data_IF_481337703183
#
_entry.id   IF_481337703183
#
_cell.length_a   1.000
_cell.length_b   1.000
_cell.length_c   1.000
_cell.angle_alpha   90.00
_cell.angle_beta   90.00
_cell.angle_gamma   90.00
#
_symmetry.space_group_name_H-M   'P 1'
#
loop_
_entity.id
_entity.type
_entity.pdbx_description
1 polymer ?
#
# COMPACT_ATOMS: atom_id res chain seq x y z
N UNK A 1 -10.55 -37.51 41.18
CA UNK A 1 -10.06 -38.25 40.06
C UNK A 1 -11.47 -38.86 39.45
N UNK A 2 -12.47 -39.93 40.28
CA UNK A 2 -13.31 -40.88 39.93
C UNK A 2 -14.17 -39.63 38.82
N UNK A 3 -14.74 -38.01 39.66
CA UNK A 3 -16.04 -37.74 38.69
C UNK A 3 -15.18 -37.24 37.54
N UNK A 4 -14.45 -37.21 36.86
CA UNK A 4 -13.89 -36.56 35.66
C UNK A 4 -13.67 -38.24 34.89
N UNK A 5 -13.72 -38.95 34.79
CA UNK A 5 -13.99 -40.37 34.00
C UNK A 5 -15.43 -40.34 34.03
N UNK A 6 -16.47 -40.16 34.84
CA UNK A 6 -17.59 -40.29 34.49
C UNK A 6 -18.21 -38.94 33.11
N UNK A 7 -17.66 -37.76 33.81
CA UNK A 7 -18.24 -36.91 32.77
C UNK A 7 -17.70 -37.46 31.26
N UNK A 8 -16.60 -37.56 31.00
CA UNK A 8 -15.94 -38.45 29.41
C UNK A 8 -16.59 -39.25 29.28
N UNK A 9 -16.60 -40.25 29.91
CA UNK A 9 -17.95 -41.40 29.92
C UNK A 9 -19.33 -41.11 28.89
N UNK A 10 -19.90 -39.83 29.63
CA UNK A 10 -21.27 -39.33 29.14
C UNK A 10 -21.09 -38.75 27.44
N UNK A 11 -20.02 -37.99 28.01
CA UNK A 11 -19.65 -36.91 26.55
C UNK A 11 -19.46 -37.99 25.55
N UNK A 12 -18.79 -39.42 25.40
CA UNK A 12 -18.29 -40.30 24.64
C UNK A 12 -19.99 -41.14 24.24
N UNK A 13 -20.78 -41.85 25.14
CA UNK A 13 -21.68 -42.03 24.78
C UNK A 13 -22.72 -40.87 23.74
N UNK A 14 -22.96 -39.89 24.58
CA UNK A 14 -23.56 -38.54 23.72
C UNK A 14 -23.27 -38.62 21.81
N UNK A 15 -22.10 -38.75 22.02
CA UNK A 15 -21.34 -38.58 20.54
C UNK A 15 -21.86 -39.65 19.95
N UNK A 16 -22.08 -41.25 20.42
CA UNK A 16 -22.06 -42.28 20.18
C UNK A 16 -23.60 -42.18 19.65
N UNK A 17 -24.53 -41.59 20.57
CA UNK A 17 -26.36 -41.66 20.28
C UNK A 17 -26.47 -40.48 18.68
N UNK A 18 -25.54 -39.31 18.66
CA UNK A 18 -25.37 -38.62 17.91
C UNK A 18 -25.19 -38.91 16.39
N UNK A 19 -23.92 -40.01 16.05
CA UNK A 19 -24.01 -40.59 15.15
C UNK A 19 -24.62 -41.78 14.51
N UNK A 20 -25.19 -42.34 15.32
CA UNK A 20 -26.43 -43.28 15.55
C UNK A 20 -27.80 -42.33 14.62
N UNK A 21 -28.12 -41.59 14.87
CA UNK A 21 -28.99 -40.70 14.24
C UNK A 21 -28.65 -40.36 13.14
N UNK A 22 -29.30 -40.62 11.96
CA UNK A 22 -28.62 -40.10 10.46
C UNK A 22 -29.43 -38.38 10.38
N UNK A 23 -30.26 -38.07 11.13
CA UNK A 23 -31.16 -36.96 11.26
C UNK A 23 -30.06 -35.73 11.77
N UNK A 24 -29.55 -36.38 13.59
CA UNK A 24 -28.79 -35.76 13.92
C UNK A 24 -27.20 -35.77 13.36
N UNK A 25 -26.74 -36.58 12.70
CA UNK A 25 -25.43 -36.29 11.99
C UNK A 25 -25.47 -35.34 10.61
N UNK A 26 -26.40 -35.23 9.83
CA UNK A 26 -26.74 -34.80 9.19
C UNK A 26 -27.01 -33.20 9.99
N UNK A 27 -27.17 -32.33 10.63
CA UNK A 27 -27.91 -31.35 11.52
C UNK A 27 -25.78 -30.97 11.47
N UNK A 28 -25.37 -31.55 12.06
CA UNK A 28 -24.03 -31.44 12.94
C UNK A 28 -22.75 -31.33 11.32
N UNK A 29 -23.48 -32.30 10.35
CA UNK A 29 -22.16 -32.07 9.02
C UNK A 29 -22.53 -30.54 8.63
N UNK A 30 -24.12 -29.90 8.05
CA UNK A 30 -24.46 -29.23 8.07
C UNK A 30 -23.61 -28.07 8.38
N UNK A 31 -23.93 -27.87 9.78
CA UNK A 31 -23.59 -27.02 10.89
C UNK A 31 -22.12 -26.35 10.91
N UNK A 32 -21.02 -27.71 10.52
CA UNK A 32 -19.76 -27.59 10.42
C UNK A 32 -19.28 -27.26 8.81
N UNK A 33 -20.03 -27.68 8.15
CA UNK A 33 -19.71 -27.47 6.46
C UNK A 33 -20.43 -25.62 5.97
N UNK A 34 -21.09 -25.07 6.92
CA UNK A 34 -21.75 -23.79 6.22
C UNK A 34 -20.18 -22.91 6.56
N UNK A 35 -20.03 -22.67 8.22
CA UNK A 35 -18.85 -22.09 8.00
C UNK A 35 -17.62 -22.17 7.33
N UNK A 36 -17.14 -23.82 6.79
CA UNK A 36 -16.39 -23.86 6.15
C UNK A 36 -16.21 -23.69 4.79
N UNK A 37 -17.06 -23.71 4.07
CA UNK A 37 -17.50 -23.33 3.32
C UNK A 37 -17.90 -21.26 2.72
N UNK A 38 -17.91 -20.94 4.19
CA UNK A 38 -18.13 -19.32 3.83
C UNK A 38 -16.35 -19.04 3.35
N UNK A 39 -15.60 -20.08 4.71
CA UNK A 39 -14.28 -19.53 4.75
C UNK A 39 -13.44 -19.98 3.49
N UNK A 40 -13.47 -21.00 2.72
CA UNK A 40 -13.02 -21.33 1.41
C UNK A 40 -13.41 -20.80 0.93
N UNK A 41 -14.85 -19.93 0.21
CA UNK A 41 -14.78 -18.88 -0.66
C UNK A 41 -14.28 -17.40 -0.46
N UNK A 42 -14.25 -16.89 0.89
CA UNK A 42 -13.27 -15.89 1.54
C UNK A 42 -11.70 -16.05 0.83
N UNK A 43 -11.55 -17.26 1.45
CA UNK A 43 -9.96 -17.32 0.95
C UNK A 43 -9.39 -17.82 -0.46
N UNK A 44 -10.11 -17.82 -1.03
CA UNK A 44 -10.31 -18.14 -2.66
C UNK A 44 -10.54 -16.85 -3.23
N UNK A 45 -11.13 -15.96 -2.78
CA UNK A 45 -11.37 -14.62 -3.39
C UNK A 45 -10.25 -14.01 -3.04
N UNK A 46 -9.34 -14.38 -1.65
CA UNK A 46 -8.03 -13.85 -1.46
C UNK A 46 -6.68 -14.39 -1.80
N UNK A 47 -6.35 -15.61 -2.54
CA UNK A 47 -5.71 -15.78 -2.56
C UNK A 47 -4.84 -15.44 -3.60
N UNK A 48 -5.44 -14.63 -4.79
CA UNK A 48 -5.24 -13.85 -5.40
C UNK A 48 -5.50 -12.44 -5.77
N UNK A 49 -6.22 -11.42 -4.90
CA UNK A 49 -6.25 -10.04 -5.03
C UNK A 49 -5.91 -9.45 -6.37
N UNK A 50 -4.88 -9.75 -6.41
CA UNK A 50 -3.72 -8.64 -7.90
C UNK A 50 -3.61 -9.71 -9.17
N UNK A 51 -4.21 -10.84 -9.08
CA UNK A 51 -3.93 -12.13 -10.23
C UNK A 51 -4.29 -11.34 -11.40
N UNK A 52 -4.98 -10.49 -11.66
CA UNK A 52 -5.47 -9.88 -12.95
C UNK A 52 -4.97 -8.20 -13.21
N UNK A 53 -4.68 -7.48 -11.90
CA UNK A 53 -4.64 -6.26 -11.76
C UNK A 53 -3.10 -5.87 -13.08
N UNK A 54 -2.67 -6.74 -13.76
CA UNK A 54 -1.95 -6.13 -15.25
C UNK A 54 -2.55 -6.10 -16.25
N UNK A 55 -4.40 -5.59 -16.12
CA UNK A 55 -5.44 -6.11 -16.61
C UNK A 55 -6.35 -4.42 -16.46
N UNK A 56 -5.43 -4.04 -15.10
CA UNK A 56 -5.73 -2.74 -15.36
C UNK A 56 -4.78 -0.95 -15.54
N UNK A 57 -5.39 -1.07 -16.57
CA UNK A 57 -4.84 0.43 -17.57
C UNK A 57 -4.77 1.22 -16.31
N UNK A 58 -3.47 1.67 -16.23
CA UNK A 58 -3.33 2.86 -15.27
C UNK A 58 -2.28 4.09 -16.19
N UNK A 59 -3.07 4.98 -16.56
CA UNK A 59 -2.35 5.95 -17.09
C UNK A 59 -1.46 7.10 -16.17
N UNK A 60 0.00 6.97 -16.86
CA UNK A 60 0.36 8.13 -15.87
C UNK A 60 1.32 8.77 -16.90
N UNK A 61 1.29 10.49 -16.76
CA UNK A 61 1.79 11.41 -17.56
C UNK A 61 2.50 12.19 -16.79
N UNK A 62 4.41 12.43 -16.93
CA UNK A 62 5.23 13.59 -15.80
C UNK A 62 5.12 14.70 -16.88
N UNK A 63 5.05 15.82 -16.18
CA UNK A 63 5.48 16.89 -16.68
C UNK A 63 6.46 17.72 -15.52
N UNK A 64 7.17 16.93 -15.06
CA UNK A 64 8.52 17.25 -14.19
C UNK A 64 9.49 17.61 -14.99
N UNK A 65 9.61 18.55 -14.07
CA UNK A 65 11.44 19.72 -14.17
C UNK A 65 12.27 18.61 -13.71
N UNK A 66 13.55 18.76 -14.38
CA UNK A 66 14.72 18.32 -13.73
C UNK A 66 15.13 20.09 -12.33
N UNK A 67 15.55 19.18 -11.15
CA UNK A 67 16.11 20.47 -10.49
C UNK A 67 17.78 20.17 -10.12
N UNK A 68 18.14 21.48 -10.30
CA UNK A 68 19.72 21.05 -9.57
C UNK A 68 19.53 21.46 -7.98
N UNK A 69 20.65 20.80 -7.26
CA UNK A 69 20.20 20.70 -6.24
C UNK A 69 22.44 20.56 -5.59
N UNK A 70 23.01 21.22 -5.18
CA UNK A 70 24.22 21.33 -4.89
C UNK A 70 25.05 20.55 -6.11
N UNK A 71 24.96 21.43 -7.09
CA UNK A 71 25.60 20.33 -8.37
C UNK A 71 25.35 19.38 -9.11
N UNK A 72 24.11 18.40 -8.85
CA UNK A 72 23.64 17.75 -9.31
C UNK A 72 22.17 17.48 -9.60
N UNK A 73 22.27 17.51 -11.04
CA UNK A 73 20.95 17.51 -11.21
C UNK A 73 19.60 16.23 -11.60
N UNK A 74 18.77 16.45 -10.90
CA UNK A 74 17.56 15.43 -10.07
C UNK A 74 16.34 15.96 -11.18
N UNK A 75 16.15 14.41 -11.56
CA UNK A 75 14.21 14.66 -12.04
C UNK A 75 13.93 13.31 -11.41
N UNK A 76 13.22 13.30 -10.53
CA UNK A 76 12.40 12.73 -9.94
C UNK A 76 11.26 11.58 -10.30
N UNK A 77 10.65 12.22 -11.31
CA UNK A 77 9.35 12.36 -12.48
C UNK A 77 10.25 11.33 -12.88
N UNK A 78 11.58 11.24 -13.96
CA UNK A 78 12.05 9.86 -15.03
C UNK A 78 12.35 9.28 -14.18
N UNK A 79 12.54 9.22 -12.90
CA UNK A 79 13.24 7.74 -12.30
C UNK A 79 12.03 7.37 -11.65
N UNK A 80 10.38 7.96 -11.18
CA UNK A 80 9.53 7.35 -10.70
C UNK A 80 9.02 6.35 -12.23
N UNK A 81 8.86 7.10 -13.33
CA UNK A 81 8.53 6.54 -15.09
C UNK A 81 9.42 5.50 -15.54
N UNK A 82 10.66 5.44 -14.91
CA UNK A 82 11.37 4.09 -15.20
C UNK A 82 11.55 3.36 -14.16
N UNK A 83 10.86 3.32 -12.82
CA UNK A 83 11.29 2.33 -11.70
C UNK A 83 9.65 1.66 -12.26
N UNK A 84 8.38 2.44 -12.49
CA UNK A 84 7.32 1.69 -12.94
C UNK A 84 7.15 0.99 -14.28
N UNK A 85 7.99 1.31 -15.27
CA UNK A 85 8.26 0.61 -16.79
C UNK A 85 8.94 -0.98 -16.34
N UNK A 86 9.83 -1.56 -15.33
CA UNK A 86 9.74 -2.47 -14.87
C UNK A 86 8.89 -3.04 -14.19
N UNK A 87 7.94 -2.42 -13.51
CA UNK A 87 7.18 -3.16 -12.66
C UNK A 87 5.66 -3.97 -13.76
N UNK A 88 6.04 -4.99 -13.73
CA UNK A 88 4.73 -5.42 -14.81
C UNK A 88 3.61 -5.83 -14.18
N UNK A 89 3.26 -5.88 -12.25
CA UNK A 89 2.12 -6.09 -12.03
C UNK A 89 1.12 -5.34 -12.34
N UNK A 90 1.39 -4.35 -12.63
CA UNK A 90 0.33 -3.75 -12.91
C UNK A 90 0.13 -2.98 -14.41
N UNK A 91 -1.22 -2.78 -14.88
CA UNK A 91 -0.98 -2.16 -16.39
C UNK A 91 -0.81 -1.07 -16.46
N UNK A 92 0.35 -0.22 -16.04
CA UNK A 92 1.22 0.93 -16.74
C UNK A 92 0.59 1.16 -18.18
N UNK A 93 0.41 2.64 -18.19
CA UNK A 93 0.30 3.06 -19.83
C UNK A 93 0.54 5.18 -19.86
N UNK A 94 2.14 4.66 -20.28
CA UNK A 94 2.50 5.69 -20.41
C UNK A 94 1.95 7.06 -21.44
N UNK A 95 1.55 8.08 -21.24
CA UNK A 95 0.86 9.00 -21.94
C UNK A 95 1.44 10.41 -22.17
N UNK A 96 1.43 11.15 -23.24
CA UNK A 96 2.52 12.01 -23.61
C UNK A 96 1.89 13.30 -23.36
N UNK A 97 0.56 13.48 -22.88
CA UNK A 97 0.28 14.85 -22.23
C UNK A 97 -0.56 14.64 -21.32
N UNK A 98 -1.01 15.53 -20.48
CA UNK A 98 -1.95 15.89 -19.30
C UNK A 98 -3.14 15.42 -20.19
N UNK A 99 -4.22 16.45 -21.13
CA UNK A 99 -5.14 16.07 -22.12
C UNK A 99 -4.78 14.66 -22.68
N UNK A 100 -4.66 13.61 -23.01
CA UNK A 100 -4.60 12.66 -23.44
C UNK A 100 -4.51 11.53 -21.90
N UNK A 101 -4.18 11.65 -20.23
CA UNK A 101 -4.50 11.25 -19.28
C UNK A 101 -5.97 11.54 -19.09
N UNK A 102 -6.23 12.67 -19.22
CA UNK A 102 -7.47 13.33 -18.84
C UNK A 102 -8.32 12.92 -19.72
N UNK A 103 -8.75 12.41 -20.65
CA UNK A 103 -10.07 12.05 -21.79
C UNK A 103 -9.85 10.62 -21.57
N UNK A 104 -8.38 9.60 -21.77
CA UNK A 104 -8.68 8.43 -21.43
C UNK A 104 -9.15 7.77 -20.01
N UNK A 105 -8.82 8.93 -19.21
CA UNK A 105 -9.58 8.44 -17.95
C UNK A 105 -11.38 8.53 -17.90
N UNK A 106 -11.99 9.51 -18.24
CA UNK A 106 -13.13 10.42 -18.64
C UNK A 106 -13.49 9.17 -19.49
N UNK A 107 -12.98 8.66 -20.55
CA UNK A 107 -13.86 7.80 -21.61
C UNK A 107 -13.77 6.35 -21.29
N UNK A 108 -13.30 6.10 -19.75
CA UNK A 108 -12.90 4.32 -19.55
C UNK A 108 -11.91 3.90 -20.30
N UNK A 109 -10.78 4.61 -20.84
CA UNK A 109 -9.59 3.85 -21.51
C UNK A 109 -8.94 3.08 -20.37
N UNK A 110 -8.96 4.32 -19.11
CA UNK A 110 -7.97 3.92 -18.13
C UNK A 110 -8.58 3.77 -16.85
N UNK A 111 -8.48 2.65 -16.02
CA UNK A 111 -9.03 2.79 -14.53
C UNK A 111 -8.58 3.74 -13.78
N UNK A 112 -7.59 4.77 -14.02
CA UNK A 112 -7.06 5.63 -12.95
C UNK A 112 -5.72 6.52 -14.09
N UNK A 113 -5.80 7.79 -13.85
CA UNK A 113 -4.83 8.77 -13.96
C UNK A 113 -3.73 9.36 -13.22
N UNK A 114 -2.33 9.09 -13.90
CA UNK A 114 -1.31 10.02 -12.66
C UNK A 114 -1.05 10.79 -13.28
N UNK A 115 -1.23 11.94 -12.78
CA UNK A 115 -0.32 13.42 -13.22
C UNK A 115 0.93 13.55 -11.83
N UNK A 116 2.18 13.82 -12.85
CA UNK A 116 3.22 14.42 -11.79
C UNK A 116 3.12 15.71 -12.36
N UNK A 117 3.15 16.82 -11.30
CA UNK A 117 3.10 17.81 -12.26
C UNK A 117 4.58 18.82 -12.30
N UNK A 118 5.02 19.64 -12.92
CA UNK A 118 6.13 20.89 -13.28
C UNK A 118 7.20 20.81 -12.02
N UNK A 119 6.51 21.23 -10.63
CA UNK A 119 7.26 20.87 -9.44
C UNK A 119 7.89 19.87 -8.71
N UNK A 120 7.51 18.67 -9.18
CA UNK A 120 7.47 17.41 -8.78
C UNK A 120 8.40 16.99 -7.84
N UNK A 121 9.93 17.21 -8.65
CA UNK A 121 11.00 16.97 -8.33
C UNK A 121 11.38 18.27 -6.80
N UNK A 122 10.57 19.65 -7.29
CA UNK A 122 11.36 20.49 -6.69
C UNK A 122 10.76 20.58 -5.16
N UNK A 123 9.39 19.96 -5.24
CA UNK A 123 8.21 20.19 -4.27
C UNK A 123 8.80 19.28 -3.12
N UNK A 124 9.34 18.16 -3.92
CA UNK A 124 10.11 16.47 -2.83
C UNK A 124 10.90 17.21 -2.59
N UNK A 125 12.45 17.76 -3.19
CA UNK A 125 13.41 17.95 -2.42
C UNK A 125 13.38 18.91 -1.68
N UNK A 126 12.31 20.14 -1.93
CA UNK A 126 12.12 20.98 -0.70
C UNK A 126 11.16 20.38 0.92
N UNK A 127 10.47 19.11 0.67
CA UNK A 127 9.76 18.35 2.33
C UNK A 127 11.13 17.64 2.58
N UNK A 128 11.85 17.21 1.61
CA UNK A 128 13.08 16.11 2.38
C UNK A 128 14.17 16.62 3.09
N UNK A 129 14.20 18.01 2.34
CA UNK A 129 15.77 19.02 2.17
C UNK A 129 14.75 19.66 3.85
N UNK A 130 13.70 19.71 4.54
CA UNK A 130 13.35 20.11 5.56
C UNK A 130 12.90 21.86 5.35
N UNK A 131 13.13 22.57 3.96
CA UNK A 131 12.68 23.28 3.75
C UNK A 131 11.17 23.75 3.47
N UNK A 132 10.30 23.55 4.56
CA UNK A 132 8.96 23.83 4.26
C UNK A 132 8.17 24.76 3.76
N UNK A 133 8.59 25.14 2.88
CA UNK A 133 7.82 26.47 1.70
C UNK A 133 6.41 25.99 1.05
N UNK A 134 6.48 24.83 1.09
CA UNK A 134 5.35 24.16 0.47
C UNK A 134 4.77 22.95 0.94
N UNK A 135 3.63 23.02 1.57
CA UNK A 135 3.04 21.68 2.43
C UNK A 135 2.44 20.92 1.66
N UNK A 136 2.22 21.11 0.28
CA UNK A 136 1.60 20.74 -0.54
C UNK A 136 1.96 19.97 -1.76
N UNK A 137 2.59 18.29 -1.92
CA UNK A 137 2.81 17.86 -2.79
C UNK A 137 1.97 17.40 -3.88
N UNK A 138 1.26 17.81 -4.53
CA UNK A 138 0.48 17.91 -5.52
C UNK A 138 0.20 16.84 -6.47
N UNK A 139 0.56 15.71 -6.19
CA UNK A 139 -0.15 14.58 -7.12
C UNK A 139 -1.24 14.71 -7.66
N UNK A 140 -1.94 14.54 -8.69
CA UNK A 140 -3.22 14.73 -9.37
C UNK A 140 -3.74 12.86 -9.76
N UNK A 141 -4.62 12.27 -8.63
CA UNK A 141 -4.92 11.20 -8.93
C UNK A 141 -6.21 11.69 -9.79
N UNK A 142 -6.46 11.01 -10.86
CA UNK A 142 -7.54 11.09 -11.49
C UNK A 142 -8.52 10.00 -11.58
N UNK A 143 -9.46 9.66 -11.00
CA UNK A 143 -9.82 8.37 -10.84
C UNK A 143 -11.90 8.84 -10.94
N UNK A 144 -12.09 7.60 -11.70
CA UNK A 144 -14.17 7.45 -11.37
C UNK A 144 -14.72 7.13 -10.14
N UNK A 145 -14.79 7.86 -9.92
CA UNK A 145 -16.07 8.14 -8.58
C UNK A 145 -15.39 6.93 -7.64
N UNK A 146 -14.26 7.28 -6.76
CA UNK A 146 -13.88 6.45 -5.36
C UNK A 146 -14.79 7.07 -4.33
N UNK A 147 -15.76 5.93 -3.50
CA UNK A 147 -16.23 6.09 -2.10
C UNK A 147 -15.93 7.30 -1.34
N UNK A 148 -16.20 8.10 -0.81
CA UNK A 148 -15.39 9.23 0.10
C UNK A 148 -15.22 8.65 1.06
N UNK A 149 -15.39 7.63 1.57
CA UNK A 149 -14.16 6.55 2.76
C UNK A 149 -12.76 6.07 2.46
N UNK A 150 -13.07 5.97 1.17
CA UNK A 150 -11.49 5.65 0.33
C UNK A 150 -10.59 6.61 -0.01
N UNK A 151 -11.15 7.78 -0.28
CA UNK A 151 -10.23 8.76 -0.28
C UNK A 151 -9.69 9.55 0.88
N UNK A 152 -11.00 9.18 2.00
CA UNK A 152 -9.76 9.78 3.17
C UNK A 152 -8.98 8.75 3.96
N UNK A 153 -9.32 7.56 3.87
CA UNK A 153 -8.57 6.56 3.98
C UNK A 153 -7.03 6.78 3.49
N UNK A 154 -6.64 6.74 2.32
CA UNK A 154 -5.76 6.81 1.39
C UNK A 154 -4.97 8.27 1.31
N UNK A 155 -5.86 9.34 2.09
CA UNK A 155 -5.30 10.48 2.51
C UNK A 155 -4.41 10.15 3.82
N UNK A 156 -5.22 9.60 4.77
CA UNK A 156 -4.55 9.50 6.10
C UNK A 156 -3.37 8.39 5.87
N UNK A 157 -3.28 7.54 5.36
CA UNK A 157 -2.15 6.44 5.19
C UNK A 157 -1.12 7.32 4.56
N UNK A 158 -1.13 8.27 3.20
CA UNK A 158 0.26 9.47 2.80
C UNK A 158 0.40 10.11 3.96
N UNK A 159 -0.38 10.51 4.19
CA UNK A 159 0.21 11.55 5.33
C UNK A 159 0.60 11.10 6.54
N UNK A 160 0.61 9.94 7.37
CA UNK A 160 1.20 8.69 8.01
C UNK A 160 2.85 8.53 7.94
N UNK A 161 2.35 8.07 6.85
CA UNK A 161 3.76 7.57 5.70
C UNK A 161 4.74 8.46 5.93
N UNK A 162 3.97 9.57 5.59
CA UNK A 162 4.96 10.60 5.06
C UNK A 162 5.89 11.45 6.74
N UNK A 163 4.39 11.53 7.60
CA UNK A 163 5.52 11.92 8.68
C UNK A 163 6.28 10.87 9.66
N UNK A 164 6.10 9.71 9.46
CA UNK A 164 7.18 8.32 9.66
C UNK A 164 8.58 8.96 9.12
N UNK A 165 8.51 8.54 7.93
CA UNK A 165 9.05 9.07 6.81
C UNK A 165 10.17 10.29 7.40
N UNK A 166 9.62 11.47 7.59
CA UNK A 166 10.49 12.32 8.00
C UNK A 166 10.64 12.65 9.22
N UNK A 167 10.20 11.79 10.23
CA UNK A 167 10.50 11.18 11.90
C UNK A 167 12.17 10.74 11.77
N UNK A 168 12.23 9.58 10.69
CA UNK A 168 13.48 8.63 10.61
C UNK A 168 14.48 9.45 9.44
N UNK A 169 14.21 10.20 8.90
CA UNK A 169 15.41 11.00 8.12
C UNK A 169 15.46 12.04 9.20
N UNK A 170 15.02 12.81 9.70
CA UNK A 170 15.37 13.55 10.59
C UNK A 170 17.00 12.61 11.90
N UNK A 171 15.91 11.80 12.42
CA UNK A 171 17.07 10.49 13.39
C UNK A 171 18.11 10.28 12.90
N UNK A 172 17.99 10.54 11.29
CA UNK A 172 19.15 9.78 10.86
C UNK A 172 20.51 11.11 10.78
N UNK A 173 19.79 11.79 10.44
CA UNK A 173 20.84 13.48 10.07
C UNK A 173 21.38 13.81 11.56
N UNK A 174 20.22 13.38 12.32
CA UNK A 174 20.94 14.06 13.63
C UNK A 174 21.95 13.15 14.27
N UNK A 175 22.19 11.43 14.15
CA UNK A 175 22.92 10.54 14.49
C UNK A 175 24.26 11.00 13.48
N UNK A 176 24.00 11.24 12.53
CA UNK A 176 25.20 11.42 11.39
C UNK A 176 25.92 13.06 12.27
N UNK A 177 24.90 13.84 11.99
CA UNK A 177 25.68 15.50 12.98
C UNK A 177 26.60 15.10 14.44
N UNK A 178 25.80 13.91 15.24
CA UNK A 178 26.32 13.77 16.35
C UNK A 178 27.47 13.02 16.35
N UNK A 179 27.79 11.72 15.26
CA UNK A 179 28.94 10.82 14.94
C UNK A 179 30.10 11.86 14.66
N UNK A 180 29.83 12.61 13.27
CA UNK A 180 30.38 13.94 12.88
C UNK A 180 30.99 14.40 13.47
N UNK A 181 30.60 15.46 14.67
CA UNK A 181 30.94 15.86 15.75
C UNK A 181 32.30 15.02 16.68
N UNK A 182 31.54 13.91 17.20
CA UNK A 182 32.38 12.97 18.12
C UNK A 182 33.89 12.64 17.18
N UNK A 183 34.01 12.22 16.13
CA UNK A 183 34.90 12.02 15.20
C UNK A 183 35.93 13.35 15.29
N UNK A 184 35.52 14.12 14.97
CA UNK A 184 36.64 15.67 14.51
C UNK A 184 37.12 15.97 16.59
N UNK A 185 35.90 15.78 17.04
CA UNK A 185 36.70 16.13 18.29
C UNK A 185 37.84 15.13 19.10
N UNK A 186 37.57 13.42 18.45
CA UNK A 186 38.91 12.82 18.83
C UNK A 186 39.90 12.40 18.24
N UNK A 187 40.38 13.23 16.59
CA UNK A 187 40.91 13.91 16.28
C UNK A 187 41.80 15.16 16.46
N UNK A 188 40.73 15.91 16.97
CA UNK A 188 41.70 17.06 17.79
C UNK A 188 42.33 16.83 19.14
N UNK A 189 41.90 15.49 19.62
CA UNK A 189 42.44 15.48 21.32
C UNK A 189 43.72 14.31 21.11
N UNK A 190 44.55 13.68 19.68
CA UNK A 190 45.47 13.57 19.78
C UNK A 190 46.92 14.26 18.97
#
# INVERSE_FOLDING_TARGET
MRHINNSFKLFKLDWQRVFKNPIATLLIIALLIIPSLYAWFNIGALWDPYGNTSELPIAIYSDDQTVSLKEKKINIGDEVLKNLHKNKQLGWRFVDSKKVLDDGVKSRKYYAGIYLPREFSKDLMSFVSGDIKNQKLNIQLMKKSMPLRQRLQLRGLLLYRSRLQINLSKQLVILYYIHSTKLVTMLIQI
#
